data_IF_252145778598
#
_entry.id   IF_252145778598
#
_cell.length_a   1.000
_cell.length_b   1.000
_cell.length_c   1.000
_cell.angle_alpha   90.00
_cell.angle_beta   90.00
_cell.angle_gamma   90.00
#
_symmetry.space_group_name_H-M   'P 1'
#
loop_
_entity.id
_entity.type
_entity.pdbx_description
1 polymer ?
#
# COMPACT_ATOMS: atom_id res chain seq x y z
N UNK A 1 24.49 -31.42 -8.68
CA UNK A 1 22.77 -30.88 -9.73
C UNK A 1 23.62 -29.32 -9.59
N UNK A 2 23.85 -28.97 -11.10
CA UNK A 2 24.40 -27.60 -11.21
C UNK A 2 23.43 -26.44 -11.40
N UNK A 3 22.57 -26.91 -12.07
CA UNK A 3 20.83 -25.38 -12.49
C UNK A 3 20.41 -25.14 -11.10
N UNK A 4 20.73 -23.69 -10.67
CA UNK A 4 20.77 -23.24 -10.05
C UNK A 4 19.04 -22.69 -9.93
N UNK A 5 18.64 -22.68 -11.23
CA UNK A 5 17.10 -22.12 -11.30
C UNK A 5 15.87 -23.63 -10.94
N UNK A 6 16.41 -24.18 -10.88
CA UNK A 6 16.10 -25.62 -10.32
C UNK A 6 16.03 -26.08 -8.83
N UNK A 7 14.89 -25.22 -8.28
CA UNK A 7 14.51 -24.70 -6.84
C UNK A 7 13.94 -25.74 -6.06
N UNK A 8 13.09 -26.44 -6.66
CA UNK A 8 12.30 -27.43 -5.76
C UNK A 8 12.10 -28.84 -6.47
N UNK A 9 12.14 -29.82 -5.88
CA UNK A 9 11.98 -31.45 -6.36
C UNK A 9 10.12 -31.53 -6.16
N UNK A 10 9.36 -32.50 -6.61
CA UNK A 10 8.24 -33.25 -7.34
C UNK A 10 8.22 -34.50 -6.98
N UNK A 11 8.07 -35.04 -6.38
CA UNK A 11 7.50 -36.79 -6.20
C UNK A 11 5.85 -37.20 -6.92
N UNK A 12 6.02 -37.85 -8.15
CA UNK A 12 4.43 -38.07 -8.23
C UNK A 12 3.95 -39.01 -7.41
N UNK A 13 4.64 -40.20 -6.23
CA UNK A 13 4.16 -41.08 -5.73
C UNK A 13 3.99 -40.47 -4.52
N UNK A 14 4.71 -39.34 -3.47
CA UNK A 14 4.05 -38.72 -2.35
C UNK A 14 3.29 -38.02 -2.71
N UNK A 15 3.42 -37.49 -3.88
CA UNK A 15 2.29 -36.58 -4.36
C UNK A 15 2.58 -35.00 -3.91
N UNK A 16 3.97 -34.90 -3.23
CA UNK A 16 4.32 -33.45 -2.46
C UNK A 16 6.10 -32.74 -2.78
N UNK A 17 5.33 -31.58 -2.95
CA UNK A 17 6.93 -30.57 -2.88
C UNK A 17 7.33 -30.85 -2.15
N UNK A 18 9.55 -30.71 -2.08
CA UNK A 18 10.33 -30.58 -1.66
C UNK A 18 11.13 -29.43 -2.14
N UNK A 19 12.10 -28.90 -1.29
CA UNK A 19 12.75 -28.08 -1.04
C UNK A 19 13.94 -29.17 -1.91
N UNK A 20 14.79 -28.18 -3.10
CA UNK A 20 15.59 -29.17 -3.74
C UNK A 20 16.99 -30.00 -3.09
N UNK A 21 17.31 -29.20 -1.73
CA UNK A 21 18.37 -29.91 -0.75
C UNK A 21 17.86 -31.04 0.32
N UNK A 22 16.35 -31.32 0.24
CA UNK A 22 15.88 -32.24 0.67
C UNK A 22 16.47 -33.71 1.19
N UNK A 23 16.81 -34.33 2.10
CA UNK A 23 17.40 -35.48 1.98
C UNK A 23 16.53 -36.76 1.62
N UNK A 24 15.61 -36.54 1.44
CA UNK A 24 14.32 -37.42 0.95
C UNK A 24 14.57 -37.55 -0.93
N UNK A 25 15.14 -36.66 -1.04
CA UNK A 25 14.75 -36.38 -3.17
C UNK A 25 16.14 -36.77 -3.02
N UNK A 26 16.95 -37.57 -2.45
CA UNK A 26 17.61 -38.89 -3.37
C UNK A 26 16.97 -39.77 -3.60
N UNK A 27 15.79 -40.31 -3.06
CA UNK A 27 14.85 -41.19 -2.52
C UNK A 27 14.02 -41.53 -3.70
N UNK A 28 13.55 -40.59 -4.25
CA UNK A 28 12.83 -40.28 -5.19
C UNK A 28 12.88 -41.17 -6.56
N UNK A 29 11.97 -42.66 -7.01
CA UNK A 29 12.74 -42.80 -8.25
C UNK A 29 12.79 -42.16 -9.30
N UNK A 30 13.65 -42.00 -10.40
CA UNK A 30 14.14 -41.00 -11.71
C UNK A 30 12.35 -41.17 -12.51
N UNK A 31 11.38 -41.67 -12.51
CA UNK A 31 10.64 -42.03 -13.54
C UNK A 31 9.69 -40.92 -12.84
N UNK A 32 9.71 -40.77 -11.06
CA UNK A 32 8.76 -40.57 -10.24
C UNK A 32 8.88 -38.93 -9.56
N UNK A 33 10.29 -38.33 -10.39
CA UNK A 33 10.90 -37.13 -9.94
C UNK A 33 10.99 -36.19 -11.23
N UNK A 34 10.81 -34.85 -10.50
CA UNK A 34 10.75 -33.72 -11.73
C UNK A 34 11.31 -32.70 -10.96
N UNK A 35 11.87 -32.11 -11.67
CA UNK A 35 12.56 -30.58 -10.88
C UNK A 35 11.76 -29.33 -11.61
N UNK A 36 11.60 -28.65 -10.55
CA UNK A 36 10.61 -27.01 -10.52
C UNK A 36 11.79 -26.30 -10.33
N UNK A 37 11.08 -25.04 -11.24
CA UNK A 37 12.09 -23.74 -10.65
C UNK A 37 11.05 -22.96 -10.02
N UNK A 38 9.36 -23.94 -9.77
CA UNK A 38 8.86 -22.53 -9.26
C UNK A 38 8.26 -23.16 -8.18
N UNK A 39 7.30 -22.96 -7.25
CA UNK A 39 6.98 -23.49 -5.89
C UNK A 39 5.71 -23.71 -6.83
N UNK A 40 4.84 -24.72 -6.38
CA UNK A 40 3.81 -25.13 -6.55
C UNK A 40 2.47 -25.75 -6.04
N UNK A 41 1.73 -24.34 -5.47
CA UNK A 41 0.66 -23.83 -4.68
C UNK A 41 -0.32 -25.45 -3.67
N UNK A 42 -0.42 -25.76 -5.41
CA UNK A 42 -1.23 -26.71 -5.42
C UNK A 42 -0.95 -28.45 -4.46
N UNK A 43 0.46 -28.43 -4.72
CA UNK A 43 0.86 -29.57 -4.29
C UNK A 43 1.08 -29.67 -2.68
N UNK A 44 1.20 -31.07 -1.96
CA UNK A 44 1.40 -30.63 -0.86
C UNK A 44 2.76 -30.76 -0.30
N UNK A 45 2.99 -30.17 0.41
CA UNK A 45 4.55 -30.17 1.36
C UNK A 45 4.98 -31.60 1.89
N UNK A 46 6.49 -31.52 1.48
CA UNK A 46 7.04 -32.45 2.62
C UNK A 46 7.11 -32.04 4.01
N UNK A 47 7.22 -32.55 4.84
CA UNK A 47 6.87 -32.28 6.32
C UNK A 47 7.94 -32.17 7.33
N UNK A 48 9.00 -32.60 6.09
CA UNK A 48 10.89 -32.43 6.70
C UNK A 48 11.25 -31.09 5.92
N UNK A 49 11.24 -30.69 4.74
CA UNK A 49 11.45 -29.63 4.33
C UNK A 49 10.83 -28.80 3.76
N UNK A 50 9.28 -29.01 4.20
CA UNK A 50 8.18 -27.64 3.41
C UNK A 50 8.55 -26.27 3.87
N UNK A 51 9.33 -26.28 4.78
CA UNK A 51 9.45 -24.62 5.26
C UNK A 51 10.52 -24.26 4.56
N UNK A 52 11.70 -25.04 4.56
CA UNK A 52 12.33 -24.56 3.69
C UNK A 52 12.71 -24.45 1.74
N UNK A 53 11.25 -25.05 1.81
CA UNK A 53 10.99 -25.14 0.00
C UNK A 53 10.04 -23.61 0.03
N UNK A 54 9.23 -23.21 1.13
CA UNK A 54 8.35 -21.90 1.64
C UNK A 54 9.21 -21.04 1.12
N UNK A 55 10.31 -20.58 2.10
CA UNK A 55 11.46 -20.06 1.87
C UNK A 55 12.33 -19.50 0.63
N UNK A 56 12.87 -20.93 0.22
CA UNK A 56 13.36 -20.78 -0.80
C UNK A 56 12.48 -20.22 -1.83
N UNK A 57 11.32 -20.25 -2.52
CA UNK A 57 10.64 -19.50 -3.12
C UNK A 57 10.21 -17.91 -2.68
N UNK A 58 10.90 -17.55 -2.34
CA UNK A 58 10.66 -16.01 -1.58
C UNK A 58 12.55 -15.64 -1.69
N UNK A 59 13.19 -16.28 -2.02
CA UNK A 59 14.99 -15.23 -1.91
C UNK A 59 15.22 -15.76 -3.70
N UNK A 60 16.05 -15.12 -4.16
CA UNK A 60 16.80 -15.24 -5.11
C UNK A 60 17.59 -16.30 -5.29
N UNK A 61 17.87 -16.80 -6.89
CA UNK A 61 18.62 -18.08 -7.21
C UNK A 61 20.22 -17.60 -6.65
N UNK A 62 20.65 -16.36 -6.85
CA UNK A 62 21.70 -15.78 -6.54
C UNK A 62 22.15 -15.72 -4.81
N UNK A 63 20.55 -15.78 -4.15
CA UNK A 63 20.87 -15.56 -2.99
C UNK A 63 20.86 -16.91 -2.08
N UNK A 64 20.47 -17.65 -2.76
CA UNK A 64 19.62 -19.18 -2.46
C UNK A 64 21.48 -19.99 -1.45
N UNK A 65 21.96 -19.02 -1.47
CA UNK A 65 23.64 -19.68 -1.19
C UNK A 65 23.32 -19.29 0.47
N UNK A 66 22.54 -18.46 0.65
CA UNK A 66 22.68 -17.99 2.24
C UNK A 66 21.26 -18.62 2.64
N UNK A 67 20.55 -19.61 1.93
CA UNK A 67 19.70 -19.85 2.60
C UNK A 67 19.28 -20.81 4.07
N UNK A 68 21.03 -20.99 4.73
CA UNK A 68 20.22 -21.27 6.20
C UNK A 68 20.33 -20.18 7.07
N UNK A 69 20.86 -18.85 6.54
CA UNK A 69 21.45 -17.81 7.72
C UNK A 69 19.95 -17.11 7.73
N UNK A 70 18.71 -17.36 6.45
CA UNK A 70 17.41 -17.23 6.35
C UNK A 70 16.80 -17.93 7.03
N UNK A 71 16.84 -19.14 7.02
CA UNK A 71 16.45 -19.96 7.91
C UNK A 71 16.71 -19.94 9.37
N UNK A 72 17.94 -19.81 10.02
CA UNK A 72 18.11 -19.54 11.22
C UNK A 72 17.79 -18.18 11.64
N UNK A 73 17.76 -16.89 10.82
CA UNK A 73 16.97 -15.60 11.05
C UNK A 73 15.58 -15.85 11.46
N UNK A 74 14.83 -16.29 10.85
CA UNK A 74 13.31 -16.83 10.64
C UNK A 74 12.85 -17.50 11.62
N UNK A 75 13.99 -18.07 12.17
CA UNK A 75 13.29 -18.82 13.41
C UNK A 75 13.75 -18.42 14.33
N UNK A 76 14.82 -17.39 14.72
CA UNK A 76 15.13 -16.73 15.83
C UNK A 76 13.79 -15.54 16.20
N UNK A 77 13.86 -15.31 14.83
CA UNK A 77 12.31 -14.03 14.84
C UNK A 77 11.09 -14.66 15.08
N UNK A 78 10.77 -15.85 15.54
CA UNK A 78 9.74 -16.64 15.90
C UNK A 78 8.79 -16.69 14.33
N UNK A 79 9.34 -16.79 13.65
CA UNK A 79 8.32 -16.68 12.45
C UNK A 79 7.82 -18.29 12.13
N UNK A 80 6.46 -18.49 12.23
CA UNK A 80 5.72 -19.80 12.37
C UNK A 80 5.69 -20.35 10.13
N UNK A 81 5.95 -21.02 10.17
CA UNK A 81 5.60 -21.88 8.56
C UNK A 81 4.41 -21.19 8.07
N UNK A 82 2.92 -20.86 8.71
CA UNK A 82 1.73 -20.71 8.36
C UNK A 82 2.40 -18.73 7.53
N UNK A 83 2.94 -18.22 8.76
CA UNK A 83 3.22 -17.04 8.50
C UNK A 83 4.18 -16.93 6.90
N UNK A 84 5.03 -17.63 6.73
CA UNK A 84 6.37 -17.45 6.06
C UNK A 84 5.63 -17.85 4.73
N UNK A 85 4.45 -18.75 4.76
CA UNK A 85 3.55 -19.27 3.82
C UNK A 85 2.51 -17.45 3.09
N UNK A 86 2.04 -17.09 4.19
CA UNK A 86 1.16 -16.46 4.29
C UNK A 86 1.87 -14.41 3.61
N UNK A 87 3.55 -14.69 3.91
CA UNK A 87 4.02 -13.53 3.82
C UNK A 87 4.68 -13.89 1.94
N UNK A 88 5.43 -15.07 1.88
CA UNK A 88 5.97 -15.57 0.61
C UNK A 88 5.03 -15.78 -0.43
N UNK A 89 4.24 -16.77 0.03
CA UNK A 89 3.45 -17.39 -1.36
C UNK A 89 2.36 -16.93 -1.84
N UNK A 90 1.49 -16.02 -0.77
CA UNK A 90 0.22 -15.94 -0.80
C UNK A 90 0.52 -13.93 -1.23
N UNK A 91 1.34 -13.45 -0.87
CA UNK A 91 1.77 -11.89 -1.17
C UNK A 91 2.59 -11.99 -1.85
N UNK A 92 3.13 -12.91 -2.20
CA UNK A 92 4.30 -12.92 -2.98
C UNK A 92 5.40 -12.09 -2.49
N UNK A 93 5.87 -11.82 -1.42
CA UNK A 93 6.93 -11.17 -0.73
C UNK A 93 8.45 -12.21 -1.08
N UNK A 94 9.55 -10.90 -1.18
CA UNK A 94 10.44 -11.58 -1.32
C UNK A 94 11.92 -11.14 -0.08
N UNK A 95 12.41 -11.95 0.03
CA UNK A 95 13.36 -11.30 1.26
C UNK A 95 15.05 -11.68 0.30
N UNK A 96 15.76 -10.38 0.63
CA UNK A 96 16.51 -10.29 0.55
C UNK A 96 18.08 -9.95 1.43
N UNK A 97 19.33 -9.17 1.66
CA UNK A 97 20.08 -8.75 2.05
C UNK A 97 20.22 -9.40 3.88
N UNK A 98 20.02 -10.38 3.70
CA UNK A 98 20.27 -11.39 4.45
C UNK A 98 21.62 -10.42 6.03
N UNK A 99 21.34 -10.63 7.26
CA UNK A 99 22.08 -10.33 7.99
C UNK A 99 22.12 -11.24 9.18
N UNK A 100 22.93 -10.76 10.26
CA UNK A 100 23.17 -11.60 11.63
C UNK A 100 21.72 -11.51 12.40
N UNK A 101 20.98 -9.87 12.14
CA UNK A 101 20.34 -9.85 13.38
C UNK A 101 19.07 -8.73 12.19
N UNK A 102 19.02 -8.75 10.86
CA UNK A 102 17.90 -8.54 10.06
C UNK A 102 17.86 -8.96 8.56
N UNK A 103 17.15 -9.39 8.09
CA UNK A 103 16.15 -9.49 6.89
C UNK A 103 15.34 -8.00 5.93
N UNK A 104 15.89 -7.93 4.60
CA UNK A 104 14.96 -6.69 3.75
C UNK A 104 14.21 -7.62 3.60
N UNK A 105 12.76 -7.26 3.42
CA UNK A 105 11.26 -7.88 2.69
C UNK A 105 10.85 -7.37 1.76
N UNK A 106 10.29 -7.39 0.31
CA UNK A 106 9.72 -6.50 -0.44
C UNK A 106 8.59 -7.20 -1.14
N UNK A 107 7.95 -6.19 -0.85
CA UNK A 107 6.37 -6.59 -0.81
C UNK A 107 5.38 -5.42 -2.31
N UNK A 108 5.52 -5.99 -3.41
CA UNK A 108 4.97 -5.00 -4.23
C UNK A 108 6.33 -4.06 -4.67
N UNK A 109 6.13 -2.66 -4.64
CA UNK A 109 6.78 -1.68 -5.07
C UNK A 109 7.85 -1.57 -3.17
N UNK A 110 7.32 -1.76 -2.30
CA UNK A 110 7.87 -1.34 -0.87
C UNK A 110 8.78 -2.17 -0.59
N UNK A 111 9.67 -1.63 0.43
CA UNK A 111 10.50 -2.31 0.91
C UNK A 111 10.89 -2.03 2.23
N UNK A 112 10.84 -3.07 3.37
CA UNK A 112 10.49 -3.65 4.59
C UNK A 112 11.92 -3.89 5.21
N UNK A 113 12.20 -3.95 6.20
CA UNK A 113 13.41 -4.72 7.06
C UNK A 113 12.94 -4.99 8.22
N UNK A 114 12.77 -5.88 8.44
CA UNK A 114 12.73 -6.62 10.11
C UNK A 114 14.30 -6.61 10.58
N UNK A 115 14.35 -6.03 11.68
CA UNK A 115 15.49 -6.10 12.57
C UNK A 115 15.15 -6.99 14.09
N UNK A 116 16.13 -7.45 14.98
CA UNK A 116 16.10 -7.99 15.97
C UNK A 116 16.30 -9.42 16.61
N UNK A 117 15.83 -10.16 17.41
CA UNK A 117 16.31 -11.29 17.81
C UNK A 117 14.85 -11.97 18.77
N UNK A 118 15.01 -12.89 19.58
CA UNK A 118 14.20 -13.71 20.41
C UNK A 118 13.79 -13.24 21.58
N UNK A 119 13.60 -12.01 21.95
CA UNK A 119 12.95 -10.99 22.97
C UNK A 119 11.66 -9.88 21.81
N UNK A 120 12.73 -8.95 21.13
CA UNK A 120 11.90 -8.00 20.38
C UNK A 120 12.28 -8.14 18.63
N UNK A 121 11.33 -7.55 18.21
CA UNK A 121 11.65 -7.54 16.50
C UNK A 121 10.83 -5.47 16.26
N UNK A 122 11.57 -5.47 15.55
CA UNK A 122 11.41 -3.94 14.65
C UNK A 122 11.39 -4.07 13.39
N UNK A 123 10.00 -3.21 13.23
CA UNK A 123 9.47 -3.55 11.38
C UNK A 123 9.87 -1.99 11.41
N UNK A 124 10.84 -1.95 9.89
CA UNK A 124 11.10 -0.80 9.54
C UNK A 124 10.61 -0.61 8.10
N UNK A 125 10.21 0.69 7.35
CA UNK A 125 9.63 0.63 6.01
C UNK A 125 10.59 1.90 5.07
N UNK A 126 10.81 1.76 3.89
CA UNK A 126 10.91 2.13 3.00
C UNK A 126 10.48 3.93 3.15
N UNK A 127 11.50 5.34 3.19
CA UNK A 127 10.79 6.29 2.77
C UNK A 127 10.52 6.36 1.48
N UNK A 128 9.93 7.80 1.73
CA UNK A 128 9.48 8.40 0.15
C UNK A 128 8.88 9.82 -0.05
N UNK A 129 8.99 9.74 -1.00
CA UNK A 129 8.72 11.47 -0.77
C UNK A 129 7.79 11.55 -1.91
N UNK A 130 5.98 12.53 -1.40
CA UNK A 130 5.10 12.51 -2.13
C UNK A 130 4.76 13.89 -3.63
N UNK A 131 5.25 13.24 -4.59
CA UNK A 131 5.05 13.83 -5.73
C UNK A 131 3.60 15.11 -5.56
N UNK A 132 3.65 15.94 -6.55
CA UNK A 132 2.37 16.40 -6.48
C UNK A 132 0.92 16.13 -7.26
N UNK A 133 1.48 15.24 -8.09
CA UNK A 133 0.27 14.05 -8.96
C UNK A 133 -0.14 13.08 -7.83
N UNK A 134 0.52 13.04 -6.37
CA UNK A 134 0.21 12.08 -5.65
C UNK A 134 0.88 10.84 -5.90
N UNK A 135 1.59 10.78 -7.08
CA UNK A 135 2.96 9.70 -6.68
C UNK A 135 3.91 10.09 -5.63
N UNK A 136 4.60 8.39 -5.62
CA UNK A 136 5.77 8.54 -4.61
C UNK A 136 7.38 8.34 -5.67
N UNK A 137 8.01 8.98 -4.97
CA UNK A 137 9.52 8.85 -5.14
C UNK A 137 9.79 7.79 -4.10
N UNK A 138 10.54 6.81 -3.85
CA UNK A 138 11.24 5.80 -2.93
C UNK A 138 12.41 6.25 -3.37
N UNK A 139 12.72 6.66 -1.57
CA UNK A 139 14.08 6.46 -1.00
C UNK A 139 15.00 5.39 -0.36
N UNK A 140 16.13 5.40 -0.72
CA UNK A 140 16.96 3.92 0.05
C UNK A 140 16.89 4.17 1.15
N UNK A 141 15.99 5.25 2.12
CA UNK A 141 16.87 5.02 3.71
C UNK A 141 15.20 4.52 4.04
N UNK A 142 15.16 4.09 5.34
CA UNK A 142 14.11 3.35 6.48
C UNK A 142 13.77 4.07 7.60
N UNK A 143 12.12 4.22 7.73
CA UNK A 143 11.50 4.56 9.17
C UNK A 143 11.22 3.43 9.99
N UNK A 144 11.73 3.74 11.17
CA UNK A 144 11.10 2.74 12.29
C UNK A 144 9.10 2.66 12.27
N UNK A 145 8.67 1.44 11.96
CA UNK A 145 7.16 2.03 11.79
C UNK A 145 6.63 1.39 13.08
N UNK A 146 7.02 -0.03 13.64
CA UNK A 146 6.55 -0.62 14.97
C UNK A 146 7.85 -1.68 15.02
N UNK A 147 7.32 -1.49 16.43
CA UNK A 147 7.91 -2.58 17.02
C UNK A 147 7.10 -3.75 17.96
N UNK A 148 7.37 -4.94 17.69
CA UNK A 148 6.36 -6.56 18.89
C UNK A 148 7.48 -7.05 19.42
N UNK A 149 6.60 -7.28 20.54
CA UNK A 149 7.25 -8.35 21.65
C UNK A 149 7.24 -10.03 21.02
N UNK A 150 7.71 -10.78 21.48
CA UNK A 150 7.81 -11.98 21.27
C UNK A 150 6.69 -12.58 23.06
N UNK A 151 5.83 -13.54 21.48
CA UNK A 151 5.86 -14.73 20.74
C UNK A 151 5.59 -14.27 19.84
N UNK A 152 4.78 -13.18 19.53
CA UNK A 152 3.67 -12.88 18.18
C UNK A 152 4.70 -12.10 17.54
N UNK A 153 5.24 -11.53 17.57
CA UNK A 153 5.90 -10.34 17.06
C UNK A 153 6.38 -10.43 15.47
N UNK A 154 6.12 -11.60 14.99
CA UNK A 154 6.76 -11.86 13.59
C UNK A 154 5.24 -11.54 12.95
N UNK A 155 4.61 -12.31 13.48
CA UNK A 155 2.54 -12.25 12.98
C UNK A 155 2.49 -10.74 12.90
N UNK A 156 2.50 -10.10 14.22
CA UNK A 156 1.96 -9.09 14.68
C UNK A 156 2.62 -7.65 13.25
N UNK A 157 3.69 -8.07 13.39
CA UNK A 157 4.75 -7.19 12.05
C UNK A 157 4.90 -7.40 10.80
N UNK A 158 4.69 -8.82 10.32
CA UNK A 158 3.93 -9.01 9.09
C UNK A 158 2.84 -8.35 8.05
N UNK A 159 1.36 -8.81 9.84
CA UNK A 159 0.30 -8.34 9.31
C UNK A 159 0.34 -6.91 8.95
N UNK A 160 1.53 -5.50 9.58
CA UNK A 160 1.06 -4.32 9.00
C UNK A 160 2.01 -4.29 7.31
N UNK A 161 2.67 -5.09 7.05
CA UNK A 161 3.12 -5.18 5.64
C UNK A 161 2.11 -5.21 4.80
N UNK A 162 0.71 -6.68 5.31
CA UNK A 162 -0.06 -7.00 4.45
C UNK A 162 -1.33 -5.91 4.00
N UNK A 163 -1.44 -5.32 5.25
CA UNK A 163 -2.68 -3.93 5.42
C UNK A 163 -2.13 -2.69 4.67
N UNK A 164 -0.52 -2.42 4.33
CA UNK A 164 -0.25 -1.38 3.81
C UNK A 164 -0.82 -0.85 2.48
N UNK A 165 -1.56 0.20 2.14
CA UNK A 165 -1.90 0.94 1.39
C UNK A 165 -1.33 1.99 0.62
N UNK A 166 -0.67 2.10 -0.42
CA UNK A 166 -0.17 3.94 -1.01
C UNK A 166 -2.04 4.27 -1.43
N UNK A 167 -3.07 3.85 -2.11
CA UNK A 167 -3.74 4.24 -2.52
C UNK A 167 -4.46 4.90 -1.00
N UNK A 168 -4.75 4.13 -0.06
CA UNK A 168 -5.15 4.66 0.98
C UNK A 168 -4.53 6.04 1.65
N UNK A 169 -3.18 5.65 1.71
CA UNK A 169 -2.54 7.44 1.80
C UNK A 169 -2.38 8.29 1.18
N UNK A 170 -3.13 7.96 -0.25
CA UNK A 170 -3.09 9.04 -1.27
C UNK A 170 -4.40 9.81 -0.81
N UNK A 171 -5.73 8.98 -0.56
CA UNK A 171 -6.88 9.45 -0.58
C UNK A 171 -6.90 10.51 0.94
N UNK A 172 -5.95 10.48 2.13
CA UNK A 172 -5.82 10.87 3.14
C UNK A 172 -5.20 12.15 2.73
N UNK A 173 -4.22 12.10 1.97
CA UNK A 173 -3.55 13.80 1.74
C UNK A 173 -4.46 14.18 1.10
N UNK A 174 -5.30 14.10 0.08
CA UNK A 174 -6.05 14.58 -0.88
C UNK A 174 -7.10 15.41 0.46
N UNK A 175 -7.37 14.24 1.26
CA UNK A 175 -8.56 15.17 2.30
C UNK A 175 -8.22 16.23 2.98
N UNK A 176 -6.65 16.21 3.36
CA UNK A 176 -6.00 16.88 4.12
C UNK A 176 -5.98 17.93 3.51
N UNK A 177 -5.40 17.81 1.83
CA UNK A 177 -5.23 19.05 0.79
C UNK A 177 -6.64 20.09 1.04
N UNK A 178 -7.51 18.88 0.71
CA UNK A 178 -8.91 19.57 0.79
C UNK A 178 -8.94 20.75 2.26
N UNK A 179 -9.11 19.80 3.74
CA UNK A 179 -9.47 20.57 3.99
C UNK A 179 -8.25 22.06 5.11
N UNK A 180 -7.19 21.92 4.36
CA UNK A 180 -6.38 23.13 4.76
C UNK A 180 -6.59 24.06 3.96
N UNK A 181 -7.14 23.73 2.39
CA UNK A 181 -7.89 25.00 1.32
C UNK A 181 -9.36 25.32 1.53
N UNK A 182 -10.11 24.46 2.50
CA UNK A 182 -10.82 25.34 3.39
C UNK A 182 -11.08 26.14 4.35
N UNK A 183 -10.19 25.99 5.17
CA UNK A 183 -9.59 26.62 6.51
C UNK A 183 -8.97 28.05 5.46
N UNK A 184 -8.44 27.98 4.36
CA UNK A 184 -7.33 29.02 4.23
C UNK A 184 -9.00 29.94 3.57
N UNK A 185 -9.61 29.76 2.59
CA UNK A 185 -11.08 30.13 1.90
C UNK A 185 -11.33 30.45 3.24
N UNK A 186 -11.65 29.97 4.43
CA UNK A 186 -12.86 30.71 5.77
C UNK A 186 -11.48 31.54 6.21
N UNK A 187 -10.20 31.67 6.01
CA UNK A 187 -9.77 32.75 6.64
C UNK A 187 -9.65 33.90 6.26
N UNK A 188 -9.95 33.69 4.56
CA UNK A 188 -9.91 34.86 3.56
C UNK A 188 -11.26 35.74 3.56
N UNK A 189 -12.36 35.11 3.63
CA UNK A 189 -13.64 35.61 4.04
C UNK A 189 -13.83 36.55 5.19
N UNK A 190 -13.20 35.74 6.16
CA UNK A 190 -13.20 36.46 7.36
C UNK A 190 -12.99 38.14 7.43
N UNK A 191 -11.78 38.36 6.83
CA UNK A 191 -11.13 39.41 6.11
C UNK A 191 -12.06 40.38 5.50
N UNK A 192 -12.64 39.92 4.09
CA UNK A 192 -13.08 40.97 3.67
C UNK A 192 -14.20 41.75 4.41
N UNK A 193 -14.14 42.99 4.38
CA UNK A 193 -14.86 44.06 5.06
C UNK A 193 -16.23 43.92 4.16
N UNK A 194 -17.61 44.14 4.10
CA UNK A 194 -18.54 43.93 3.90
C UNK A 194 -19.59 42.47 3.64
N UNK A 195 -18.75 41.64 4.03
CA UNK A 195 -19.71 40.57 4.23
C UNK A 195 -20.44 40.36 5.12
N UNK A 196 -21.62 41.09 5.06
CA UNK A 196 -22.72 41.66 5.75
C UNK A 196 -23.41 39.80 6.50
N UNK A 197 -23.55 39.78 7.64
CA UNK A 197 -24.45 38.82 7.92
C UNK A 197 -25.59 39.36 7.62
N UNK A 198 -26.40 39.65 6.70
CA UNK A 198 -27.72 39.23 5.94
C UNK A 198 -28.09 38.74 6.67
N UNK A 199 -29.22 38.89 7.80
CA UNK A 199 -30.00 38.93 8.59
C UNK A 199 -30.84 39.35 8.09
N UNK A 200 -31.58 39.05 7.19
CA UNK A 200 -32.87 39.07 6.74
C UNK A 200 -32.96 39.04 5.63
N UNK A 201 -34.37 37.80 4.88
CA UNK A 201 -35.37 37.18 5.47
C UNK A 201 -35.56 35.97 4.73
N UNK A 202 -36.26 34.89 6.08
CA UNK A 202 -36.73 33.48 6.08
C UNK A 202 -36.64 32.72 4.48
N UNK A 203 -36.39 31.75 4.54
CA UNK A 203 -36.66 30.51 4.04
C UNK A 203 -35.24 29.83 2.86
N UNK A 204 -34.21 29.35 3.11
CA UNK A 204 -34.09 28.21 3.49
C UNK A 204 -32.28 28.18 3.95
N UNK A 205 -32.37 27.78 5.38
CA UNK A 205 -30.79 27.16 5.98
C UNK A 205 -30.38 27.05 4.51
N UNK A 206 -29.73 27.41 4.07
CA UNK A 206 -28.38 27.15 2.74
C UNK A 206 -27.19 27.81 3.78
N UNK A 207 -26.87 27.17 4.54
CA UNK A 207 -25.87 26.40 4.85
C UNK A 207 -24.89 26.22 4.33
N UNK A 208 -24.82 26.58 2.45
CA UNK A 208 -23.91 26.08 1.71
C UNK A 208 -22.62 27.08 2.19
N UNK A 209 -21.94 26.18 3.35
CA UNK A 209 -20.67 26.77 3.18
C UNK A 209 -19.98 26.99 1.59
N UNK A 210 -19.14 28.51 1.89
CA UNK A 210 -18.81 28.16 0.28
C UNK A 210 -17.51 27.25 -0.50
N UNK A 211 -17.46 26.45 0.85
CA UNK A 211 -16.56 25.06 0.11
C UNK A 211 -17.81 24.25 -0.53
N UNK A 212 -18.80 24.35 -1.04
CA UNK A 212 -19.57 23.56 -1.94
C UNK A 212 -19.64 24.69 -3.04
N UNK A 213 -19.33 25.71 -3.17
CA UNK A 213 -19.25 26.47 -4.58
C UNK A 213 -18.32 26.74 -5.65
N UNK A 214 -17.08 26.04 -4.97
CA UNK A 214 -15.65 26.36 -5.78
C UNK A 214 -15.55 25.59 -7.12
N UNK A 215 -16.68 24.39 -6.24
CA UNK A 215 -16.33 23.35 -7.92
C UNK A 215 -17.47 23.84 -9.30
N UNK A 216 -18.29 24.16 -8.79
CA UNK A 216 -19.60 25.01 -9.98
C UNK A 216 -19.85 26.08 -10.45
N UNK A 217 -18.76 26.85 -10.10
CA UNK A 217 -19.01 28.52 -10.97
C UNK A 217 -17.28 28.97 -11.08
N UNK A 218 -16.73 29.03 -12.13
CA UNK A 218 -16.66 29.89 -13.22
C UNK A 218 -15.96 30.91 -12.40
N UNK A 219 -14.60 30.99 -12.67
CA UNK A 219 -13.91 32.74 -13.00
C UNK A 219 -14.65 33.98 -13.45
N UNK A 220 -15.61 33.71 -13.88
CA UNK A 220 -16.45 34.66 -14.71
C UNK A 220 -17.20 35.51 -13.66
N UNK A 221 -17.51 34.96 -12.29
CA UNK A 221 -18.12 36.14 -11.65
C UNK A 221 -17.47 37.06 -10.53
N UNK A 222 -16.38 36.85 -10.41
CA UNK A 222 -15.07 37.70 -9.47
C UNK A 222 -15.09 38.82 -10.43
N UNK A 223 -15.05 38.96 -11.74
CA UNK A 223 -14.76 40.49 -12.03
C UNK A 223 -15.78 41.29 -12.83
N UNK A 224 -16.95 40.90 -12.58
CA UNK A 224 -18.52 41.88 -13.43
C UNK A 224 -19.60 42.20 -12.56
N UNK A 225 -19.09 43.34 -11.64
CA UNK A 225 -20.19 43.94 -10.56
C UNK A 225 -21.25 44.76 -11.22
N UNK A 226 -21.96 44.01 -12.66
CA UNK A 226 -23.05 44.41 -13.15
C UNK A 226 -24.16 43.63 -13.69
N UNK A 227 -24.15 42.02 -13.30
CA UNK A 227 -25.35 41.48 -13.60
C UNK A 227 -26.61 41.34 -12.65
N UNK A 228 -26.16 41.59 -11.55
CA UNK A 228 -26.82 41.95 -10.22
C UNK A 228 -28.30 43.00 -9.83
N UNK A 229 -27.64 43.76 -11.04
CA UNK A 229 -28.94 45.14 -11.28
C UNK A 229 -29.97 44.93 -11.89
N UNK A 230 -29.95 43.59 -12.86
CA UNK A 230 -30.62 43.21 -14.24
C UNK A 230 -31.73 41.76 -13.23
N UNK A 231 -31.20 40.98 -12.60
CA UNK A 231 -31.98 39.94 -12.12
C UNK A 231 -33.03 40.27 -10.88
N UNK A 232 -32.83 41.49 -10.77
CA UNK A 232 -34.00 41.78 -9.15
C UNK A 232 -35.14 42.13 -9.99
N UNK A 233 -35.57 42.16 -11.02
CA UNK A 233 -37.06 42.43 -11.53
C UNK A 233 -38.20 41.26 -12.63
N UNK A 234 -37.72 39.95 -12.27
CA UNK A 234 -38.14 38.85 -13.13
C UNK A 234 -38.32 37.42 -12.24
N UNK A 235 -38.76 37.54 -11.00
CA UNK A 235 -39.37 36.28 -10.33
C UNK A 235 -38.55 35.06 -11.54
N UNK A 236 -38.35 34.23 -11.71
CA UNK A 236 -37.89 32.94 -12.58
C UNK A 236 -36.78 32.22 -12.31
N UNK A 237 -37.30 31.31 -11.38
CA UNK A 237 -35.89 30.16 -11.11
C UNK A 237 -35.63 29.66 -12.04
N UNK A 238 -34.63 29.76 -12.77
CA UNK A 238 -34.04 29.39 -13.94
C UNK A 238 -33.23 28.29 -13.34
N UNK A 239 -32.82 27.15 -14.11
CA UNK A 239 -32.16 25.96 -13.90
C UNK A 239 -31.03 25.88 -14.49
N UNK A 240 -30.19 25.46 -13.37
CA UNK A 240 -28.49 25.58 -14.42
C UNK A 240 -28.29 25.47 -15.57
N UNK A 241 -28.46 24.76 -16.40
CA UNK A 241 -28.75 24.94 -18.11
C UNK A 241 -28.91 26.28 -18.48
N UNK A 242 -30.10 26.76 -18.08
CA UNK A 242 -30.47 28.35 -18.29
C UNK A 242 -29.59 29.19 -18.31
N UNK A 243 -28.30 29.37 -17.02
CA UNK A 243 -27.43 30.21 -17.05
C UNK A 243 -26.69 30.15 -18.13
N UNK A 244 -26.21 28.47 -18.70
CA UNK A 244 -25.52 28.26 -19.31
C UNK A 244 -25.61 29.37 -20.85
N UNK A 245 -27.52 28.93 -21.10
CA UNK A 245 -27.41 29.51 -22.18
C UNK A 245 -27.36 31.18 -22.61
N UNK A 246 -27.43 32.05 -21.78
CA UNK A 246 -27.37 33.16 -21.35
C UNK A 246 -25.68 33.84 -21.64
N UNK A 247 -25.30 33.03 -20.95
CA UNK A 247 -23.46 33.61 -21.46
C UNK A 247 -22.94 32.87 -23.00
N UNK A 248 -23.63 31.39 -23.67
CA UNK A 248 -23.23 31.22 -25.14
C UNK A 248 -24.11 32.53 -26.20
N UNK A 249 -24.82 33.46 -25.77
CA UNK A 249 -25.46 34.18 -27.02
C UNK A 249 -25.28 35.62 -26.78
N UNK A 250 -23.74 35.45 -26.01
CA UNK A 250 -23.15 37.08 -26.00
C UNK A 250 -21.78 37.02 -26.40
N UNK A 251 -21.91 36.16 -27.36
CA UNK A 251 -20.57 36.73 -28.48
C UNK A 251 -21.15 36.82 -29.71
#
# INVERSE_FOLDING_TARGET
>A
MSNRAMRHAYSSVEKRIHDRDCAEVSKIPDAEFEMLTEYRTALKRCWLCGRRAIVRAGISCDDAKHMDAYMDLLRRFGAMTGELYALIVVNHAQLFDVKQDRVCIRCGEDKWMLCGDQAELSLYHNNYEVLENYERLLKPTFHLRQTGTQPHAFRFLINLIFHYSWPEHVERFKAEALAQKQEELRARFRQVPNVVRQKRWSLLYCSYTAVDYAEKLCTYCAETRYIWGFLQRRQTTLSAESCIAVCAAGM
#
